data_IF_135072757152
#
_entry.id   IF_135072757152
#
_cell.length_a   1.000
_cell.length_b   1.000
_cell.length_c   1.000
_cell.angle_alpha   90.00
_cell.angle_beta   90.00
_cell.angle_gamma   90.00
#
_symmetry.space_group_name_H-M   'P 1'
#
loop_
_entity.id
_entity.type
_entity.pdbx_description
1 polymer ?
#
# COMPACT_ATOMS: atom_id res chain seq x y z
N UNK A 1 21.82 -2.00 21.53
CA UNK A 1 21.87 -2.09 20.94
C UNK A 1 21.73 -1.49 19.93
N UNK A 2 21.23 -1.96 19.85
CA UNK A 2 21.51 -2.05 19.09
C UNK A 2 21.23 -1.32 18.12
N UNK A 3 20.68 -0.82 17.90
CA UNK A 3 20.33 -0.49 17.36
C UNK A 3 20.87 -0.52 15.93
N UNK A 4 20.96 -0.92 16.29
CA UNK A 4 21.32 -0.77 14.58
C UNK A 4 20.08 -0.52 13.67
N UNK A 5 20.15 0.18 12.90
CA UNK A 5 19.20 0.67 12.07
C UNK A 5 19.41 -0.83 11.29
N UNK A 6 18.33 -0.76 11.56
CA UNK A 6 17.54 -2.07 10.22
C UNK A 6 17.54 -1.98 8.82
N UNK A 7 18.85 -2.60 8.09
CA UNK A 7 18.65 -2.10 6.79
C UNK A 7 17.41 -2.57 6.26
N UNK A 8 16.68 -3.33 7.11
CA UNK A 8 15.02 -3.78 6.18
C UNK A 8 14.28 -2.73 6.82
N UNK A 9 14.27 -1.72 7.32
CA UNK A 9 13.48 -0.98 7.68
C UNK A 9 12.87 -0.18 6.71
N UNK A 10 11.62 0.77 6.89
CA UNK A 10 10.66 0.93 6.30
C UNK A 10 11.47 1.05 4.70
N UNK A 11 10.55 0.65 3.75
CA UNK A 11 10.70 1.40 2.63
C UNK A 11 9.59 1.41 2.04
N UNK A 12 9.39 1.94 0.55
CA UNK A 12 7.63 2.26 0.33
C UNK A 12 7.77 0.61 -0.92
N UNK A 13 6.44 0.93 -0.49
CA UNK A 13 5.46 -0.47 -1.60
C UNK A 13 4.53 0.17 -2.12
N UNK A 14 4.50 0.18 -3.61
CA UNK A 14 3.29 0.64 -4.82
C UNK A 14 2.02 -0.39 -4.49
N UNK A 15 1.16 -0.36 -3.75
CA UNK A 15 -0.17 -1.40 -4.04
C UNK A 15 -1.14 -0.90 -4.97
N UNK A 16 -0.99 -1.76 -5.58
CA UNK A 16 -2.42 -1.87 -6.75
C UNK A 16 -3.46 -2.24 -6.21
N UNK A 17 -4.68 -1.87 -5.86
CA UNK A 17 -5.72 -3.00 -5.15
C UNK A 17 -6.91 -2.46 -6.32
N UNK A 18 -7.50 -3.24 -6.65
CA UNK A 18 -8.52 -3.76 -7.75
C UNK A 18 -9.77 -3.83 -7.09
N UNK A 19 -11.07 -3.35 -6.94
CA UNK A 19 -12.00 -3.97 -6.80
C UNK A 19 -12.36 -5.27 -7.61
N UNK A 20 -12.82 -6.45 -6.84
CA UNK A 20 -13.36 -7.47 -7.87
C UNK A 20 -14.53 -7.46 -8.22
N UNK A 21 -14.99 -8.05 -9.50
CA UNK A 21 -16.22 -7.64 -10.00
C UNK A 21 -17.18 -8.07 -9.07
N UNK A 22 -17.44 -9.32 -8.59
CA UNK A 22 -18.31 -9.92 -7.48
C UNK A 22 -18.57 -8.98 -6.02
N UNK A 23 -18.19 -8.04 -6.36
CA UNK A 23 -18.30 -7.26 -4.98
C UNK A 23 -19.76 -6.60 -5.05
N UNK A 24 -20.12 -6.71 -3.53
CA UNK A 24 -21.72 -6.19 -3.44
C UNK A 24 -21.11 -5.14 -2.88
N UNK A 25 -21.76 -3.80 -3.96
CA UNK A 25 -21.43 -2.32 -4.02
C UNK A 25 -22.65 -1.63 -2.33
N UNK A 26 -23.13 -2.57 -2.20
CA UNK A 26 -24.04 -1.69 -0.92
C UNK A 26 -23.42 -2.24 -0.02
N UNK A 27 -22.36 -3.30 0.53
CA UNK A 27 -21.28 -3.66 1.27
C UNK A 27 -20.67 -2.53 1.24
N UNK A 28 -20.00 -2.44 0.74
CA UNK A 28 -18.72 -1.87 -0.02
C UNK A 28 -19.21 -0.52 0.64
N UNK A 29 -20.32 0.77 -0.01
CA UNK A 29 -20.74 1.84 0.48
C UNK A 29 -20.85 1.59 1.86
N UNK A 30 -21.54 0.90 2.50
CA UNK A 30 -21.52 0.47 3.95
C UNK A 30 -20.35 1.26 4.57
N UNK A 31 -19.04 0.50 4.23
CA UNK A 31 -17.63 0.28 5.07
C UNK A 31 -17.58 1.65 4.56
N UNK A 32 -17.44 2.51 3.77
CA UNK A 32 -16.52 3.95 3.43
C UNK A 32 -16.04 4.20 4.42
N UNK A 33 -17.16 4.76 5.60
CA UNK A 33 -16.97 5.38 6.62
C UNK A 33 -15.43 5.30 7.06
N UNK A 34 -15.63 3.95 7.25
CA UNK A 34 -14.88 3.15 8.25
C UNK A 34 -13.42 3.33 7.68
N UNK A 35 -13.65 2.96 6.35
CA UNK A 35 -12.45 2.44 5.39
C UNK A 35 -11.70 4.12 5.29
N UNK A 36 -12.32 5.32 5.79
CA UNK A 36 -11.79 6.54 5.51
C UNK A 36 -10.81 6.70 6.61
N UNK A 37 -11.86 6.21 8.01
CA UNK A 37 -11.01 6.35 8.97
C UNK A 37 -9.59 5.54 9.27
N UNK A 38 -9.91 4.09 8.78
CA UNK A 38 -8.58 3.69 9.24
C UNK A 38 -7.56 3.94 8.19
N UNK A 39 -7.52 4.55 6.59
CA UNK A 39 -6.80 5.02 6.29
C UNK A 39 -5.66 5.96 6.73
N UNK A 40 -6.78 6.83 8.03
CA UNK A 40 -6.13 8.38 8.43
C UNK A 40 -5.23 7.45 9.77
N UNK A 41 -6.05 6.83 10.24
CA UNK A 41 -4.73 6.05 11.22
C UNK A 41 -4.06 5.18 10.85
N UNK A 42 -3.74 5.02 9.55
CA UNK A 42 -2.33 4.50 8.95
C UNK A 42 -1.35 5.20 8.89
N UNK A 43 -2.13 6.63 8.31
CA UNK A 43 -1.18 7.98 7.66
C UNK A 43 -0.54 8.74 8.67
N UNK A 44 -1.28 8.35 9.83
CA UNK A 44 -0.96 9.29 11.50
C UNK A 44 0.01 8.27 11.85
N UNK A 45 0.05 6.50 11.36
CA UNK A 45 1.27 5.97 12.19
C UNK A 45 2.81 5.73 11.23
N UNK A 46 2.48 6.69 10.09
CA UNK A 46 3.19 6.78 8.88
C UNK A 46 3.36 5.03 8.24
N UNK A 47 2.44 4.38 8.25
CA UNK A 47 2.29 3.10 7.59
C UNK A 47 1.70 3.22 6.01
N UNK A 48 1.23 4.06 5.87
CA UNK A 48 1.13 4.66 4.57
C UNK A 48 0.99 6.26 4.12
N UNK A 49 1.59 6.59 2.80
CA UNK A 49 1.63 7.63 2.67
C UNK A 49 0.55 7.99 1.22
N UNK A 50 0.72 8.71 0.78
CA UNK A 50 -0.20 8.83 -0.34
C UNK A 50 -1.28 7.74 -0.99
N UNK A 51 -2.25 8.52 -0.91
CA UNK A 51 -3.09 7.15 -2.19
C UNK A 51 -4.08 7.90 -3.15
N UNK A 52 -4.19 7.33 -4.48
CA UNK A 52 -4.93 8.45 -5.24
C UNK A 52 -6.35 6.68 -5.66
N UNK A 53 -7.38 7.12 -6.24
CA UNK A 53 -8.55 6.59 -6.25
C UNK A 53 -8.70 6.26 -7.88
N UNK A 54 -8.28 5.41 -8.55
CA UNK A 54 -8.69 5.83 -10.19
C UNK A 54 -10.84 5.03 -10.13
N UNK A 55 -11.74 6.00 -10.33
CA UNK A 55 -13.05 5.52 -10.17
C UNK A 55 -13.54 4.67 -11.67
N UNK A 56 -12.21 5.11 -13.32
CA UNK A 56 -12.67 4.43 -13.98
C UNK A 56 -11.97 3.16 -14.34
N UNK A 57 -11.03 2.93 -13.46
CA UNK A 57 -10.45 1.38 -13.48
C UNK A 57 -10.71 1.02 -12.26
N UNK A 58 -11.64 1.15 -11.07
CA UNK A 58 -12.12 0.81 -10.26
C UNK A 58 -10.92 0.08 -9.57
N UNK A 59 -9.69 0.87 -9.26
CA UNK A 59 -8.45 1.08 -8.79
C UNK A 59 -8.66 1.75 -7.63
N UNK A 60 -7.55 1.33 -6.79
CA UNK A 60 -6.83 2.79 -5.74
C UNK A 60 -5.13 1.95 -6.04
N UNK A 61 -4.62 3.44 -5.47
CA UNK A 61 -3.10 2.84 -5.81
C UNK A 61 -2.37 4.12 -4.18
N UNK A 62 -1.93 2.84 -3.11
CA UNK A 62 -1.75 3.05 -2.22
C UNK A 62 -0.46 2.91 -1.75
N UNK A 63 0.85 4.13 -1.56
CA UNK A 63 1.94 3.69 -1.01
C UNK A 63 1.97 3.56 0.73
N UNK A 64 2.62 2.33 0.35
CA UNK A 64 2.89 1.18 2.27
C UNK A 64 3.62 1.55 2.28
N UNK A 65 4.26 2.17 3.76
CA UNK A 65 5.23 2.07 4.14
C UNK A 65 6.04 0.81 5.21
N UNK A 66 6.56 -0.16 4.83
CA UNK A 66 7.09 -1.60 5.29
C UNK A 66 7.91 -1.73 5.15
N UNK A 67 8.19 -2.57 6.25
CA UNK A 67 9.91 -3.64 6.41
C UNK A 67 10.05 -4.25 5.15
N UNK A 68 8.81 -5.15 4.50
CA UNK A 68 8.81 -6.10 3.72
C UNK A 68 7.30 -6.41 3.23
N UNK A 69 7.23 -7.64 2.34
CA UNK A 69 5.73 -7.70 2.01
C UNK A 69 5.04 -8.52 2.86
N UNK A 70 5.62 -9.12 3.68
CA UNK A 70 4.62 -9.43 4.48
C UNK A 70 3.76 -8.57 5.59
N UNK A 71 4.54 -7.52 5.88
CA UNK A 71 4.12 -6.51 6.95
C UNK A 71 3.12 -5.42 5.74
N UNK A 72 3.24 -5.67 4.61
CA UNK A 72 2.17 -4.88 3.41
C UNK A 72 1.35 -5.56 3.71
N UNK A 73 1.13 -6.77 3.16
CA UNK A 73 0.05 -7.60 3.61
C UNK A 73 -1.00 -7.63 5.11
N UNK A 74 0.22 -7.42 5.96
CA UNK A 74 -0.56 -7.09 7.08
C UNK A 74 -1.22 -5.49 7.69
N UNK A 75 -1.10 -5.02 6.60
CA UNK A 75 -1.57 -3.08 6.66
C UNK A 75 -2.91 -3.48 6.35
N UNK A 76 -2.44 -4.12 4.81
CA UNK A 76 -3.89 -3.66 3.86
C UNK A 76 -4.66 -4.55 4.64
N UNK A 77 -4.64 -5.75 5.55
CA UNK A 77 -5.47 -6.22 6.25
C UNK A 77 -6.12 -5.88 7.06
N UNK A 78 -5.85 -4.69 7.70
CA UNK A 78 -6.93 -4.11 8.28
C UNK A 78 -8.08 -2.84 7.74
N UNK A 79 -7.84 -2.64 6.34
CA UNK A 79 -8.26 -1.83 5.68
C UNK A 79 -10.15 -2.87 5.77
N UNK A 80 -11.29 -1.91 5.69
CA UNK A 80 -12.17 -2.85 5.61
C UNK A 80 -12.67 -2.84 4.30
N UNK A 81 -11.88 -2.45 3.45
CA UNK A 81 -12.40 -2.75 1.99
C UNK A 81 -11.25 -3.91 1.36
N UNK A 82 -10.37 -4.13 2.60
CA UNK A 82 -9.33 -5.42 2.01
C UNK A 82 -10.51 -6.71 1.09
N UNK A 83 -11.48 -6.88 1.82
CA UNK A 83 -12.30 -8.10 1.56
C UNK A 83 -12.72 -8.44 -0.14
N UNK A 84 -12.89 -6.58 -0.65
CA UNK A 84 -13.30 -6.38 -1.88
C UNK A 84 -12.77 -6.54 -3.09
N UNK A 85 -10.81 -6.10 -2.97
CA UNK A 85 -10.15 -6.03 -3.55
C UNK A 85 -9.27 -7.05 -3.98
N UNK A 86 -8.27 -7.18 -4.99
CA UNK A 86 -7.62 -8.29 -5.46
C UNK A 86 -6.26 -7.10 -5.24
N UNK A 87 -5.16 -7.23 -4.52
CA UNK A 87 -4.01 -6.13 -4.40
C UNK A 87 -2.57 -7.09 -5.08
N UNK A 88 -2.46 -5.73 -5.74
CA UNK A 88 -0.63 -6.21 -6.49
C UNK A 88 0.45 -4.89 -6.07
N UNK A 89 1.43 -6.25 -5.09
CA UNK A 89 2.32 -5.19 -4.33
C UNK A 89 3.99 -4.78 -5.29
N UNK A 90 4.12 -3.91 -5.22
CA UNK A 90 5.33 -3.25 -6.37
C UNK A 90 6.44 -3.01 -5.07
N UNK A 91 7.38 -3.48 -4.80
CA UNK A 91 8.81 -3.11 -4.32
C UNK A 91 8.78 -1.78 -5.26
N UNK A 92 9.57 -0.67 -4.28
CA UNK A 92 9.83 0.24 -5.17
C UNK A 92 11.36 0.55 -4.76
N UNK A 93 12.33 1.16 -5.18
CA UNK A 93 13.47 2.07 -5.30
C UNK A 93 13.20 3.72 -5.65
N UNK A 94 13.51 4.27 -4.58
CA UNK A 94 13.74 5.76 -4.79
C UNK A 94 14.54 5.74 -6.21
N UNK A 95 14.25 6.69 -7.11
CA UNK A 95 14.51 7.43 -8.48
C UNK A 95 16.54 6.76 -8.94
N UNK A 96 17.00 7.86 -8.14
CA UNK A 96 18.28 7.79 -7.82
C UNK A 96 19.20 6.62 -7.69
N UNK A 97 18.61 5.74 -6.95
CA UNK A 97 18.98 4.37 -6.61
C UNK A 97 18.58 3.78 -7.34
N UNK A 98 17.44 4.02 -8.37
CA UNK A 98 17.20 2.80 -9.79
C UNK A 98 18.19 3.10 -10.82
N UNK A 99 18.37 4.45 -10.77
CA UNK A 99 19.75 4.92 -12.03
C UNK A 99 21.14 4.78 -11.60
N UNK A 100 20.92 4.28 -10.56
CA UNK A 100 22.67 4.32 -10.13
C UNK A 100 22.54 2.72 -10.28
N UNK A 101 21.45 1.42 -10.12
CA UNK A 101 21.73 0.93 -10.23
C UNK A 101 21.47 0.08 -11.89
N UNK A 102 21.01 0.89 -12.52
CA UNK A 102 21.02 0.83 -14.34
C UNK A 102 22.53 1.05 -14.38
N UNK A 103 23.38 1.90 -14.60
CA UNK A 103 24.36 2.47 -14.74
C UNK A 103 25.54 1.70 -14.50
N UNK A 104 25.21 0.74 -13.20
CA UNK A 104 26.25 -0.29 -12.81
C UNK A 104 26.44 -1.30 -13.54
N UNK A 105 25.23 -1.33 -14.30
CA UNK A 105 24.72 -2.81 -15.23
C UNK A 105 25.01 -2.29 -16.63
N UNK A 106 25.39 -1.17 -17.30
CA UNK A 106 25.30 -0.52 -17.95
C UNK A 106 27.08 -1.24 -18.53
#
# INVERSE_FOLDING_TARGET
>A
MSMTPNPTAAQTFMVVATIRDDTNFAEFAALRDDEQKQLEVLRSDGRIGAHYVSPARRATFIEVIAADEEQVAETLATLPFARFFDADVYPTTPPDAAEAAHRARS
#
